data_IF_970268632077
#
_entry.id   IF_970268632077
#
_cell.length_a   1.000
_cell.length_b   1.000
_cell.length_c   1.000
_cell.angle_alpha   90.00
_cell.angle_beta   90.00
_cell.angle_gamma   90.00
#
_symmetry.space_group_name_H-M   'P 1'
#
loop_
_entity.id
_entity.type
_entity.pdbx_description
1 polymer ?
#
# COMPACT_ATOMS: atom_id res chain seq x y z
N UNK A 1 -79.45 34.92 -23.13
CA UNK A 1 -79.31 35.70 -24.62
C UNK A 1 -78.03 35.25 -24.48
N UNK A 2 -77.99 34.95 -25.79
CA UNK A 2 -76.37 34.96 -27.00
C UNK A 2 -75.30 35.12 -26.52
N UNK A 3 -74.26 33.96 -26.48
CA UNK A 3 -72.73 34.41 -26.82
C UNK A 3 -72.84 34.97 -28.28
N UNK A 4 -71.51 35.69 -28.16
CA UNK A 4 -70.28 34.94 -29.31
C UNK A 4 -68.77 35.80 -29.02
N UNK A 5 -68.02 34.80 -29.05
CA UNK A 5 -66.86 34.91 -29.68
C UNK A 5 -66.44 36.07 -30.22
N UNK A 6 -64.83 36.65 -29.98
CA UNK A 6 -64.63 37.91 -30.89
C UNK A 6 -62.91 37.98 -30.22
N UNK A 7 -61.71 37.82 -30.61
CA UNK A 7 -60.18 38.04 -29.88
C UNK A 7 -60.43 39.45 -31.17
N UNK A 8 -59.27 40.29 -30.66
CA UNK A 8 -57.82 39.75 -30.78
C UNK A 8 -56.62 40.76 -30.33
N UNK A 9 -55.82 40.08 -30.53
CA UNK A 9 -54.41 40.52 -30.25
C UNK A 9 -53.97 41.22 -29.55
N UNK A 10 -52.73 40.29 -28.55
CA UNK A 10 -51.24 41.12 -28.25
C UNK A 10 -50.62 40.14 -28.52
N UNK A 11 -49.78 40.09 -29.81
CA UNK A 11 -47.97 40.08 -29.93
C UNK A 11 -47.34 39.78 -28.08
N UNK A 12 -46.60 39.59 -27.85
CA UNK A 12 -46.15 39.89 -26.96
C UNK A 12 -44.37 38.55 -26.91
N UNK A 13 -43.49 39.02 -27.58
CA UNK A 13 -42.57 38.24 -28.28
C UNK A 13 -41.62 38.09 -26.83
N UNK A 14 -41.40 37.21 -26.04
CA UNK A 14 -40.10 36.98 -24.74
C UNK A 14 -39.95 35.76 -26.04
N UNK A 15 -38.65 35.51 -26.40
CA UNK A 15 -37.95 34.80 -26.97
C UNK A 15 -36.91 34.30 -25.24
N UNK A 16 -37.49 33.24 -25.40
CA UNK A 16 -36.64 32.48 -24.47
C UNK A 16 -35.56 32.29 -25.21
N UNK A 17 -34.23 32.47 -25.56
CA UNK A 17 -32.97 31.83 -25.94
C UNK A 17 -32.62 30.58 -24.67
N UNK A 18 -33.09 29.22 -25.11
CA UNK A 18 -32.88 28.12 -25.12
C UNK A 18 -31.33 28.23 -25.01
N UNK A 19 -30.84 28.50 -24.23
CA UNK A 19 -28.95 28.11 -23.73
C UNK A 19 -28.84 26.73 -23.58
N UNK A 20 -28.01 26.31 -24.22
CA UNK A 20 -27.71 24.75 -23.94
C UNK A 20 -27.35 24.77 -22.37
N UNK A 21 -27.93 23.35 -22.13
CA UNK A 21 -28.41 23.10 -20.63
C UNK A 21 -26.78 22.45 -20.37
N UNK A 22 -25.99 22.63 -19.17
CA UNK A 22 -24.56 22.68 -18.50
C UNK A 22 -24.85 21.38 -18.67
N UNK A 23 -23.97 20.28 -19.62
CA UNK A 23 -23.89 19.07 -19.58
C UNK A 23 -23.31 18.89 -18.36
N UNK A 24 -24.22 18.36 -17.17
CA UNK A 24 -24.37 17.72 -16.19
C UNK A 24 -23.24 16.54 -16.72
N UNK A 25 -22.06 16.49 -16.52
CA UNK A 25 -21.03 15.21 -16.14
C UNK A 25 -21.32 14.61 -15.05
N UNK A 26 -22.96 13.81 -15.47
CA UNK A 26 -22.77 13.25 -13.98
C UNK A 26 -21.33 12.54 -14.39
N UNK A 27 -20.85 12.83 -12.91
CA UNK A 27 -19.12 12.48 -12.77
C UNK A 27 -19.58 10.84 -12.66
N UNK A 28 -19.67 9.84 -13.16
CA UNK A 28 -19.69 8.46 -12.94
C UNK A 28 -19.53 7.96 -11.70
N UNK A 29 -20.33 7.29 -11.22
CA UNK A 29 -19.63 6.94 -9.96
C UNK A 29 -18.74 6.06 -9.60
N UNK A 30 -19.11 5.02 -10.86
CA UNK A 30 -17.27 4.39 -11.22
C UNK A 30 -16.09 4.93 -11.31
N UNK A 31 -16.00 6.23 -12.01
CA UNK A 31 -15.05 7.09 -12.34
C UNK A 31 -14.61 7.22 -11.04
N UNK A 32 -16.05 8.19 -9.67
CA UNK A 32 -15.38 8.23 -8.63
C UNK A 32 -14.83 7.91 -7.70
N UNK A 33 -15.36 6.35 -7.88
CA UNK A 33 -14.77 5.23 -7.03
C UNK A 33 -13.56 4.87 -7.11
N UNK A 34 -13.33 4.80 -8.42
CA UNK A 34 -11.81 4.61 -9.10
C UNK A 34 -10.89 5.48 -8.59
N UNK A 35 -11.13 6.86 -9.04
CA UNK A 35 -10.19 7.60 -8.45
C UNK A 35 -10.10 7.96 -7.10
N UNK A 36 -11.15 7.45 -6.14
CA UNK A 36 -10.79 6.85 -4.68
C UNK A 36 -9.96 6.12 -4.53
N UNK A 37 -9.77 5.47 -4.90
CA UNK A 37 -9.09 3.78 -4.73
C UNK A 37 -7.29 4.05 -5.16
N UNK A 38 -7.51 4.79 -6.17
CA UNK A 38 -6.17 5.60 -7.01
C UNK A 38 -5.38 6.41 -5.89
N UNK A 39 -6.26 7.34 -4.97
CA UNK A 39 -6.02 8.18 -4.04
C UNK A 39 -4.91 7.46 -3.04
N UNK A 40 -6.33 6.26 -2.30
CA UNK A 40 -5.92 5.47 -1.49
C UNK A 40 -4.57 4.76 -1.52
N UNK A 41 -4.12 4.19 -2.59
CA UNK A 41 -3.27 3.66 -3.15
C UNK A 41 -2.14 4.02 -3.30
N UNK A 42 -1.63 5.66 -3.81
CA UNK A 42 -1.24 6.43 -3.85
C UNK A 42 -0.63 6.85 -1.95
N UNK A 43 -1.82 7.09 -1.40
CA UNK A 43 -0.91 7.37 0.30
C UNK A 43 -0.87 6.56 0.70
N UNK A 44 -0.65 5.11 0.37
CA UNK A 44 -0.59 4.26 0.98
C UNK A 44 1.00 3.61 0.65
N UNK A 45 1.12 4.00 -0.92
CA UNK A 45 2.72 4.38 -1.45
C UNK A 45 3.34 4.92 -0.77
N UNK A 46 3.25 6.07 -0.59
CA UNK A 46 3.77 7.26 0.24
C UNK A 46 4.12 6.70 1.70
N UNK A 47 2.85 6.42 2.32
CA UNK A 47 2.96 5.93 3.93
C UNK A 47 4.26 4.78 3.85
N UNK A 48 4.55 4.03 2.99
CA UNK A 48 5.52 2.84 2.52
C UNK A 48 6.22 3.48 2.48
N UNK A 49 6.78 4.32 1.39
CA UNK A 49 8.32 4.68 1.26
C UNK A 49 8.74 5.80 2.69
N UNK A 50 7.68 6.30 3.34
CA UNK A 50 8.30 6.78 4.60
C UNK A 50 8.43 6.23 5.92
N UNK A 51 7.57 4.47 6.02
CA UNK A 51 8.33 3.52 6.54
C UNK A 51 9.56 3.02 6.27
N UNK A 52 9.69 2.59 4.98
CA UNK A 52 11.16 2.22 4.65
C UNK A 52 11.87 3.38 4.90
N UNK A 53 12.14 4.80 4.98
CA UNK A 53 13.32 5.88 5.21
C UNK A 53 13.07 5.63 6.44
N UNK A 54 12.55 5.27 7.62
CA UNK A 54 12.36 5.00 9.05
C UNK A 54 13.50 3.60 9.08
N UNK A 55 13.13 2.40 8.40
CA UNK A 55 13.33 1.24 9.15
C UNK A 55 14.92 0.95 8.32
N UNK A 56 15.29 1.78 6.94
CA UNK A 56 16.31 1.44 6.44
C UNK A 56 17.79 1.28 7.25
N UNK A 57 18.60 0.24 7.22
CA UNK A 57 19.34 -0.24 8.02
C UNK A 57 20.54 0.92 8.26
N UNK A 58 20.80 1.13 7.07
CA UNK A 58 22.42 2.20 7.02
C UNK A 58 21.89 3.62 7.32
N UNK A 59 20.80 4.49 7.10
CA UNK A 59 20.34 5.62 6.63
C UNK A 59 19.09 5.91 7.89
N UNK A 60 18.37 5.07 7.94
CA UNK A 60 17.10 4.98 9.00
C UNK A 60 17.12 5.43 10.70
N UNK A 61 16.31 5.88 11.10
CA UNK A 61 16.07 6.71 12.32
C UNK A 61 16.09 5.06 13.30
N UNK A 62 15.54 4.00 13.09
CA UNK A 62 15.49 2.84 13.86
C UNK A 62 16.50 2.28 13.88
N UNK A 63 17.37 1.66 13.34
CA UNK A 63 18.63 1.03 13.12
C UNK A 63 19.62 1.63 14.33
N UNK A 64 19.80 2.67 14.01
CA UNK A 64 21.05 3.86 15.19
C UNK A 64 20.01 3.71 16.83
N UNK A 65 18.84 3.70 16.76
CA UNK A 65 18.15 3.72 17.94
C UNK A 65 18.13 2.69 18.75
N UNK A 66 18.07 1.12 18.10
CA UNK A 66 18.36 -0.27 18.25
C UNK A 66 19.72 -0.11 18.94
N UNK A 67 20.45 0.02 17.74
CA UNK A 67 22.21 0.26 18.34
C UNK A 67 22.63 0.77 19.84
N UNK A 68 21.65 1.76 19.96
CA UNK A 68 22.16 2.69 21.13
C UNK A 68 21.93 1.81 22.28
N UNK A 69 20.62 1.26 22.26
CA UNK A 69 20.16 0.58 23.07
C UNK A 69 20.79 -0.53 23.60
N UNK A 70 21.13 -1.06 22.66
CA UNK A 70 22.16 -2.79 22.75
C UNK A 70 22.91 -2.20 23.19
N UNK A 71 23.88 -1.30 22.80
CA UNK A 71 25.09 -0.75 23.39
C UNK A 71 24.92 -0.17 24.79
N UNK A 72 24.07 0.04 25.39
CA UNK A 72 23.36 0.97 26.95
C UNK A 72 23.20 -0.77 27.59
N UNK A 73 22.26 -1.58 27.18
CA UNK A 73 22.27 -3.04 27.71
C UNK A 73 23.47 -3.72 28.12
N UNK A 74 24.77 -3.69 26.56
CA UNK A 74 25.40 -4.49 27.22
C UNK A 74 26.80 -3.46 28.22
N UNK A 75 26.83 -2.02 28.15
CA UNK A 75 27.86 -1.41 29.12
C UNK A 75 26.60 -1.90 30.56
N UNK A 76 25.40 -2.40 30.67
CA UNK A 76 24.93 -2.70 32.11
C UNK A 76 24.77 -4.02 32.36
N UNK A 77 25.99 -4.82 31.51
CA UNK A 77 26.20 -6.03 31.81
C UNK A 77 26.75 -6.88 32.61
N UNK A 78 26.87 -7.14 33.27
CA UNK A 78 28.31 -7.30 34.32
C UNK A 78 28.73 -6.44 35.35
N UNK A 79 27.66 -5.03 35.61
CA UNK A 79 27.90 -4.27 36.79
C UNK A 79 27.58 -5.08 37.99
N UNK A 80 28.15 -4.46 39.18
CA UNK A 80 28.15 -5.15 40.48
C UNK A 80 26.81 -4.57 41.05
N UNK A 81 26.49 -3.43 40.70
CA UNK A 81 24.75 -2.94 41.12
C UNK A 81 23.82 -3.95 40.65
N UNK A 82 22.96 -4.02 41.54
CA UNK A 82 21.88 -4.94 40.71
C UNK A 82 20.62 -4.19 39.95
N UNK A 83 20.95 -3.03 40.51
CA UNK A 83 19.44 -1.87 39.59
C UNK A 83 19.79 -1.93 38.12
N UNK A 84 21.21 -1.37 37.94
CA UNK A 84 21.93 -1.72 36.94
C UNK A 84 21.53 -2.97 35.76
N UNK A 85 21.71 -3.95 36.37
CA UNK A 85 21.81 -5.53 35.50
C UNK A 85 20.26 -5.40 35.19
N UNK A 86 19.22 -4.85 35.77
CA UNK A 86 17.48 -4.76 35.96
C UNK A 86 17.46 -3.35 34.45
N UNK A 87 18.32 -2.73 34.43
CA UNK A 87 18.15 -1.40 33.49
C UNK A 87 18.57 -2.27 32.32
N UNK A 88 19.57 -3.10 32.51
CA UNK A 88 20.52 -3.71 30.94
C UNK A 88 19.42 -4.79 30.73
N UNK A 89 18.77 -5.81 31.54
CA UNK A 89 17.91 -6.48 30.84
C UNK A 89 16.47 -5.68 30.06
N UNK A 90 16.40 -4.99 30.92
CA UNK A 90 15.30 -4.15 30.04
C UNK A 90 15.39 -3.56 28.80
N UNK A 91 16.88 -2.98 28.59
CA UNK A 91 17.36 -2.73 27.53
C UNK A 91 17.32 -3.49 26.49
N UNK A 92 17.75 -4.46 26.78
CA UNK A 92 17.97 -5.68 25.72
C UNK A 92 16.62 -6.43 25.06
N UNK A 93 15.71 -6.27 26.09
CA UNK A 93 14.14 -6.60 25.82
C UNK A 93 13.99 -5.45 24.50
N UNK A 94 13.96 -4.33 24.58
CA UNK A 94 13.56 -3.01 24.50
C UNK A 94 14.18 -3.42 22.81
N UNK A 95 15.96 -3.46 22.51
CA UNK A 95 16.46 -3.70 21.41
C UNK A 95 15.63 -4.86 20.60
N UNK A 96 15.36 -5.85 21.31
CA UNK A 96 14.27 -6.96 20.92
C UNK A 96 13.24 -6.91 20.04
N UNK A 97 12.48 -6.19 20.95
CA UNK A 97 11.62 -5.80 20.28
C UNK A 97 11.12 -4.38 18.97
N UNK A 98 12.52 -3.61 19.17
CA UNK A 98 12.57 -2.67 18.36
C UNK A 98 13.03 -3.08 16.77
N UNK A 99 14.25 -4.81 17.28
CA UNK A 99 14.03 -5.22 15.89
C UNK A 99 12.76 -6.09 15.20
N UNK A 100 12.22 -6.52 15.76
CA UNK A 100 10.27 -7.11 15.85
C UNK A 100 9.64 -6.05 14.94
N UNK A 101 10.06 -4.89 15.50
CA UNK A 101 8.90 -3.81 15.05
C UNK A 101 9.80 -3.67 13.19
N UNK A 102 10.94 -3.40 13.42
CA UNK A 102 11.37 -3.09 11.98
C UNK A 102 10.97 -4.12 10.97
N UNK A 103 11.17 -5.66 11.43
CA UNK A 103 11.21 -6.40 10.66
C UNK A 103 9.28 -6.65 10.23
N UNK A 104 8.77 -6.25 10.79
CA UNK A 104 7.40 -6.30 10.56
C UNK A 104 6.74 -4.90 10.00
N UNK A 105 7.38 -3.65 9.94
CA UNK A 105 7.55 -3.19 8.76
C UNK A 105 7.90 -2.97 7.71
N UNK A 106 9.20 -4.00 7.78
CA UNK A 106 9.65 -4.05 6.65
C UNK A 106 8.82 -5.12 5.54
N UNK A 107 8.23 -6.17 6.01
CA UNK A 107 7.43 -7.03 5.55
C UNK A 107 5.73 -5.88 5.25
N UNK A 108 5.24 -5.41 6.04
CA UNK A 108 4.21 -4.26 5.36
C UNK A 108 4.22 -3.64 4.60
N UNK A 109 6.03 -2.73 4.44
CA UNK A 109 5.99 -1.97 3.50
C UNK A 109 6.42 -2.93 1.80
N UNK A 110 6.74 -4.12 2.06
CA UNK A 110 7.10 -5.09 0.66
C UNK A 110 5.31 -5.32 0.19
N UNK A 111 4.65 -5.70 1.24
CA UNK A 111 3.14 -5.95 1.07
C UNK A 111 2.35 -4.38 0.04
N UNK A 112 2.67 -3.47 0.32
CA UNK A 112 2.22 -2.21 0.09
C UNK A 112 3.24 -2.42 -1.16
N UNK A 113 4.80 -2.30 -1.44
CA UNK A 113 4.70 -2.28 -2.93
C UNK A 113 4.36 -3.36 -3.41
N UNK A 114 4.45 -4.40 -2.98
CA UNK A 114 3.34 -5.14 -4.19
C UNK A 114 2.09 -5.09 -4.73
N UNK A 115 1.41 -4.45 -3.99
CA UNK A 115 -0.04 -4.09 -4.20
C UNK A 115 0.16 -3.13 -5.13
N UNK A 116 1.31 -1.80 -5.37
CA UNK A 116 1.30 -0.57 -6.10
C UNK A 116 1.53 -1.19 -7.49
N UNK A 117 1.64 -2.11 -7.80
CA UNK A 117 2.54 -2.70 -8.95
C UNK A 117 0.77 -3.57 -9.73
N UNK A 118 0.55 -2.35 -10.76
CA UNK A 118 -0.79 -2.97 -11.32
C UNK A 118 0.23 -3.40 -13.03
N UNK A 119 1.04 -4.12 -13.02
CA UNK A 119 1.36 -5.01 -14.29
C UNK A 119 2.12 -6.45 -13.01
N UNK A 120 2.15 -6.63 -12.32
CA UNK A 120 2.87 -7.91 -12.14
C UNK A 120 2.06 -9.34 -12.69
N UNK A 121 2.07 -9.46 -13.60
CA UNK A 121 1.73 -10.29 -14.64
C UNK A 121 1.63 -11.75 -13.83
N UNK A 122 0.45 -12.40 -13.66
CA UNK A 122 0.30 -14.31 -13.22
C UNK A 122 1.29 -14.89 -13.19
N UNK A 123 1.33 -15.37 -11.77
CA UNK A 123 2.27 -16.35 -11.89
C UNK A 123 2.22 -17.19 -12.62
N UNK A 124 3.65 -17.57 -13.46
CA UNK A 124 3.74 -18.82 -14.56
C UNK A 124 3.40 -19.84 -13.86
N UNK A 125 1.93 -20.87 -14.26
CA UNK A 125 1.75 -22.05 -13.02
C UNK A 125 2.97 -23.20 -13.90
N UNK A 126 3.72 -23.31 -13.15
CA UNK A 126 5.12 -24.84 -13.30
C UNK A 126 3.85 -25.75 -13.88
N UNK A 127 3.64 -25.87 -14.81
CA UNK A 127 3.06 -27.11 -15.34
C UNK A 127 2.92 -27.35 -16.53
N UNK A 128 4.51 -27.94 -17.20
CA UNK A 128 3.92 -29.29 -17.79
C UNK A 128 5.30 -30.19 -18.12
N UNK A 129 5.70 -31.07 -17.33
CA UNK A 129 6.74 -32.25 -17.74
C UNK A 129 7.72 -32.18 -19.30
N UNK A 130 9.14 -31.76 -18.98
CA UNK A 130 9.78 -32.61 -19.58
C UNK A 130 10.35 -34.55 -19.15
N UNK A 131 9.42 -35.00 -19.44
CA UNK A 131 9.95 -36.41 -19.16
C UNK A 131 11.51 -37.24 -19.65
N UNK A 132 11.92 -37.55 -18.72
CA UNK A 132 13.26 -38.21 -18.51
C UNK A 132 13.27 -39.45 -19.84
N UNK A 133 13.95 -39.13 -20.61
CA UNK A 133 14.04 -40.40 -21.80
C UNK A 133 14.26 -41.52 -21.04
N UNK A 134 13.52 -42.54 -20.92
CA UNK A 134 13.93 -43.96 -20.31
C UNK A 134 15.58 -44.57 -20.63
N UNK A 135 16.25 -44.27 -19.27
CA UNK A 135 17.57 -44.84 -19.81
C UNK A 135 17.58 -46.30 -19.65
N UNK A 136 18.48 -46.42 -20.89
CA UNK A 136 18.66 -48.07 -21.32
C UNK A 136 19.39 -48.75 -20.25
N UNK A 137 19.25 -50.20 -20.08
CA UNK A 137 19.60 -50.87 -18.91
C UNK A 137 21.16 -51.19 -19.49
N UNK A 138 22.01 -50.54 -18.90
CA UNK A 138 23.35 -51.32 -19.51
C UNK A 138 23.84 -52.64 -19.30
N UNK A 139 23.58 -53.26 -20.00
CA UNK A 139 23.63 -54.77 -19.70
C UNK A 139 25.24 -55.36 -19.14
N UNK A 140 25.33 -55.86 -17.75
CA UNK A 140 26.29 -56.13 -17.10
C UNK A 140 27.45 -57.16 -18.24
N UNK A 141 28.56 -56.83 -18.18
CA UNK A 141 29.49 -57.83 -18.53
C UNK A 141 30.90 -57.97 -17.32
N UNK A 142 31.50 -59.27 -17.52
CA UNK A 142 31.86 -60.09 -16.27
C UNK A 142 33.33 -59.34 -16.20
#
# INVERSE_FOLDING_TARGET
MHTPVGAPAHCNSSGRVRGPAPHHLETSPELAALVGEYELTTDLQQLARRITSLIDEQRGLLAPVRRCVEQAAHQAEGHPDAWLREAGHRLEWAARRLHTLQQDLEAATGVLAAGASPGGGMPARPGQAATPPPSAPCLRHR
#
